data_IF_069272708051
#
_entry.id   IF_069272708051
#
_cell.length_a   1.000
_cell.length_b   1.000
_cell.length_c   1.000
_cell.angle_alpha   90.00
_cell.angle_beta   90.00
_cell.angle_gamma   90.00
#
_symmetry.space_group_name_H-M   'P 1'
#
loop_
_entity.id
_entity.type
_entity.pdbx_description
1 polymer ?
#
# COMPACT_ATOMS: atom_id res chain seq x y z
N UNK A 1 57.47 71.45 -23.92
CA UNK A 1 57.14 72.93 -23.30
C UNK A 1 58.34 72.10 -21.78
N UNK A 2 59.34 73.21 -21.69
CA UNK A 2 59.63 72.94 -20.12
C UNK A 2 59.06 73.23 -18.63
N UNK A 3 58.46 72.71 -17.75
CA UNK A 3 58.36 73.10 -16.81
C UNK A 3 58.58 74.48 -15.85
N UNK A 4 58.27 75.44 -16.15
CA UNK A 4 58.80 76.32 -15.23
C UNK A 4 58.49 76.48 -13.96
N UNK A 5 59.85 76.20 -12.87
CA UNK A 5 60.24 76.32 -11.51
C UNK A 5 59.29 77.29 -11.34
N UNK A 6 58.75 77.95 -9.51
CA UNK A 6 59.16 78.86 -8.94
C UNK A 6 60.20 79.67 -8.86
N UNK A 7 61.04 78.81 -9.27
CA UNK A 7 62.35 79.67 -9.41
C UNK A 7 62.42 80.76 -10.61
N UNK A 8 62.41 79.49 -11.81
CA UNK A 8 62.35 80.85 -13.37
C UNK A 8 61.67 81.39 -12.84
N UNK A 9 60.70 81.66 -12.71
CA UNK A 9 59.85 82.56 -12.37
C UNK A 9 59.71 83.85 -11.92
N UNK A 10 60.99 83.71 -10.69
CA UNK A 10 61.50 84.86 -9.69
C UNK A 10 62.45 86.00 -10.41
N UNK A 11 63.54 84.75 -11.00
CA UNK A 11 64.43 85.05 -11.60
C UNK A 11 64.60 85.92 -13.39
N UNK A 12 63.31 86.03 -13.62
CA UNK A 12 62.92 85.99 -15.08
C UNK A 12 62.93 88.20 -15.31
N UNK A 13 63.74 88.31 -16.17
CA UNK A 13 63.93 89.93 -16.59
C UNK A 13 63.54 90.02 -17.58
N UNK A 14 61.95 90.90 -17.70
CA UNK A 14 61.33 91.46 -18.76
C UNK A 14 62.45 93.04 -19.59
N UNK A 15 62.78 92.89 -20.88
CA UNK A 15 62.84 93.96 -21.22
C UNK A 15 62.09 95.09 -21.33
N UNK A 16 62.91 96.71 -21.06
CA UNK A 16 61.97 97.18 -20.61
C UNK A 16 62.04 98.33 -22.24
N UNK A 17 60.80 98.70 -22.77
CA UNK A 17 60.69 99.69 -23.91
C UNK A 17 59.91 101.20 -23.87
N UNK A 18 61.25 102.25 -24.36
CA UNK A 18 61.04 103.51 -23.95
C UNK A 18 59.79 104.36 -24.99
N UNK A 19 59.70 103.61 -26.03
CA UNK A 19 58.97 104.42 -27.08
C UNK A 19 57.74 103.78 -27.43
N UNK A 20 57.43 102.68 -26.56
CA UNK A 20 55.69 102.10 -26.98
C UNK A 20 54.97 102.18 -25.32
N UNK A 21 53.73 102.08 -25.24
CA UNK A 21 53.06 101.79 -23.85
C UNK A 21 53.49 100.28 -23.97
N UNK A 22 54.07 100.51 -22.60
CA UNK A 22 54.48 98.96 -21.60
C UNK A 22 53.78 98.73 -21.19
N UNK A 23 53.02 97.59 -20.25
CA UNK A 23 53.13 97.17 -18.70
C UNK A 23 53.56 97.88 -17.63
N UNK A 24 52.62 98.64 -16.51
CA UNK A 24 53.46 98.60 -15.81
C UNK A 24 54.11 97.84 -14.70
N UNK A 25 55.32 98.09 -14.40
CA UNK A 25 56.43 97.26 -13.65
C UNK A 25 55.96 96.46 -12.44
N UNK A 26 55.25 97.50 -11.80
CA UNK A 26 54.90 97.19 -10.31
C UNK A 26 54.17 96.24 -10.41
N UNK A 27 52.75 96.35 -11.17
CA UNK A 27 51.84 95.71 -11.54
C UNK A 27 52.14 94.37 -11.99
N UNK A 28 53.26 93.87 -12.93
CA UNK A 28 53.34 92.73 -13.47
C UNK A 28 54.41 91.95 -12.24
N UNK A 29 54.66 92.85 -11.45
CA UNK A 29 55.87 92.14 -10.22
C UNK A 29 54.69 91.90 -9.01
N UNK A 30 53.97 92.48 -9.18
CA UNK A 30 52.59 91.92 -8.22
C UNK A 30 51.97 90.51 -8.61
N UNK A 31 51.70 90.83 -9.96
CA UNK A 31 51.37 89.57 -10.74
C UNK A 31 52.22 88.34 -10.24
N UNK A 32 53.39 88.47 -11.23
CA UNK A 32 54.53 87.28 -10.70
C UNK A 32 54.20 86.81 -9.30
N UNK A 33 54.52 87.87 -8.27
CA UNK A 33 54.28 87.31 -6.98
C UNK A 33 53.01 85.85 -6.84
N UNK A 34 52.14 86.84 -7.17
CA UNK A 34 50.82 85.49 -6.89
C UNK A 34 50.98 84.29 -7.81
N UNK A 35 51.63 84.29 -9.01
CA UNK A 35 52.23 83.45 -9.65
C UNK A 35 52.84 82.26 -8.83
N UNK A 36 53.39 82.94 -8.80
CA UNK A 36 54.46 81.98 -7.80
C UNK A 36 53.86 81.24 -7.00
N UNK A 37 52.76 81.89 -5.71
CA UNK A 37 52.80 81.12 -4.89
C UNK A 37 51.66 80.42 -5.22
N UNK A 38 51.11 80.55 -6.26
CA UNK A 38 49.58 79.55 -6.73
C UNK A 38 50.62 77.98 -6.98
N UNK A 39 51.37 78.48 -8.31
CA UNK A 39 52.67 77.65 -8.82
C UNK A 39 53.05 76.72 -7.74
N UNK A 40 53.60 77.20 -6.03
CA UNK A 40 54.14 76.58 -5.15
C UNK A 40 52.76 75.93 -4.46
N UNK A 41 51.84 76.75 -4.45
CA UNK A 41 50.80 76.07 -3.40
C UNK A 41 50.56 74.89 -4.29
N UNK A 42 50.22 74.47 -5.70
CA UNK A 42 50.02 73.56 -6.70
C UNK A 42 50.47 72.17 -6.34
N UNK A 43 52.24 72.86 -6.22
CA UNK A 43 53.09 72.18 -6.05
C UNK A 43 53.12 70.97 -4.96
N UNK A 44 52.59 71.84 -3.80
CA UNK A 44 52.59 71.36 -2.36
C UNK A 44 51.20 70.33 -2.46
N UNK A 45 49.96 70.69 -3.32
CA UNK A 45 49.04 69.99 -3.67
C UNK A 45 49.30 68.77 -4.11
N UNK A 46 49.89 68.36 -5.33
CA UNK A 46 50.34 67.20 -6.03
C UNK A 46 50.88 66.39 -5.28
N UNK A 47 52.18 67.32 -4.34
CA UNK A 47 52.98 66.29 -3.28
C UNK A 47 51.68 65.86 -2.06
N UNK A 48 51.02 66.53 -1.77
CA UNK A 48 49.86 65.73 -1.28
C UNK A 48 48.98 65.17 -1.37
N UNK A 49 48.52 65.09 -3.00
CA UNK A 49 48.27 63.76 -3.80
C UNK A 49 48.47 62.81 -3.79
N UNK A 50 49.81 62.96 -3.83
CA UNK A 50 51.32 61.76 -3.80
C UNK A 50 51.26 60.81 -2.39
N UNK A 51 50.95 61.65 -1.71
CA UNK A 51 50.74 60.49 0.23
C UNK A 51 49.77 60.04 -0.08
N UNK A 52 48.19 60.63 -0.95
CA UNK A 52 47.13 59.85 -0.52
C UNK A 52 47.27 58.43 -1.29
N UNK A 53 47.52 58.48 -2.42
CA UNK A 53 47.69 58.02 -3.38
C UNK A 53 48.52 56.04 -2.68
N UNK A 54 49.34 56.08 -1.84
CA UNK A 54 50.41 55.36 -1.69
C UNK A 54 49.95 54.57 -0.44
N UNK A 55 48.41 55.24 0.31
CA UNK A 55 47.41 54.67 1.25
C UNK A 55 46.48 53.58 0.65
N UNK A 56 46.30 54.24 -0.57
CA UNK A 56 45.27 53.06 -1.01
C UNK A 56 46.03 51.61 -2.11
N UNK A 57 46.97 52.11 -2.44
CA UNK A 57 47.76 50.63 -2.95
C UNK A 57 47.46 49.31 -2.79
N UNK A 58 47.51 49.19 -1.30
CA UNK A 58 47.21 47.69 -0.61
C UNK A 58 45.50 47.63 -0.73
N UNK A 59 44.86 48.42 -0.56
CA UNK A 59 43.40 48.03 -0.26
C UNK A 59 43.02 47.30 -1.73
N UNK A 60 43.46 48.61 -2.55
CA UNK A 60 42.81 48.06 -4.48
C UNK A 60 43.75 46.98 -5.07
N UNK A 61 44.47 46.99 -4.50
CA UNK A 61 45.49 45.65 -4.64
C UNK A 61 44.89 44.15 -3.60
N UNK A 62 44.09 44.47 -2.63
CA UNK A 62 43.47 43.58 -2.12
C UNK A 62 41.71 43.36 -2.85
N UNK A 63 41.60 44.13 -3.22
CA UNK A 63 40.08 44.33 -4.30
C UNK A 63 40.49 43.52 -5.32
N UNK A 64 41.58 44.17 -6.26
CA UNK A 64 41.68 43.48 -7.24
C UNK A 64 41.78 41.40 -7.23
N UNK A 65 42.70 41.27 -6.00
CA UNK A 65 42.60 39.65 -5.60
C UNK A 65 41.49 39.46 -5.34
N UNK A 66 40.42 39.93 -4.74
CA UNK A 66 38.93 39.52 -4.55
C UNK A 66 38.36 39.43 -5.82
N UNK A 67 38.32 40.26 -6.70
CA UNK A 67 38.18 40.27 -7.71
C UNK A 67 38.18 39.37 -8.86
N UNK A 68 39.21 38.86 -9.14
CA UNK A 68 40.26 38.15 -9.48
C UNK A 68 39.81 36.47 -8.97
N UNK A 69 39.93 36.28 -7.79
CA UNK A 69 39.39 35.14 -7.37
C UNK A 69 37.42 34.99 -7.61
N UNK A 70 36.89 35.80 -7.22
CA UNK A 70 35.27 35.93 -7.76
C UNK A 70 34.70 35.48 -9.16
N UNK A 71 35.70 36.04 -9.90
CA UNK A 71 36.13 35.79 -11.29
C UNK A 71 35.94 34.21 -11.37
N UNK A 72 37.64 33.46 -10.88
CA UNK A 72 37.31 32.37 -11.03
C UNK A 72 36.26 31.48 -10.51
N UNK A 73 35.88 31.95 -9.05
CA UNK A 73 34.80 31.14 -8.56
C UNK A 73 33.63 31.25 -9.56
N UNK A 74 33.57 32.19 -10.25
CA UNK A 74 31.89 32.14 -11.06
C UNK A 74 31.97 31.29 -12.37
N UNK A 75 33.11 31.30 -13.08
CA UNK A 75 34.13 30.35 -13.86
C UNK A 75 33.70 28.72 -13.95
N UNK A 76 34.26 28.94 -12.26
CA UNK A 76 34.22 27.16 -12.14
C UNK A 76 32.54 26.82 -11.54
N UNK A 77 32.17 27.64 -11.15
CA UNK A 77 30.10 27.46 -11.15
C UNK A 77 29.77 27.08 -12.21
N UNK A 78 29.95 28.04 -13.23
CA UNK A 78 29.19 28.20 -14.55
C UNK A 78 29.51 26.75 -15.38
N UNK A 79 30.63 26.33 -15.30
CA UNK A 79 31.42 24.71 -15.79
C UNK A 79 30.87 23.88 -14.90
N UNK A 80 30.43 23.94 -13.42
CA UNK A 80 29.98 23.06 -12.56
C UNK A 80 28.10 22.77 -13.10
N UNK A 81 27.46 24.09 -13.64
CA UNK A 81 26.64 23.63 -13.55
C UNK A 81 26.20 23.67 -15.24
N UNK A 82 26.89 23.65 -16.30
CA UNK A 82 27.06 23.03 -17.18
C UNK A 82 27.39 21.72 -17.13
N UNK A 83 28.43 21.49 -16.54
CA UNK A 83 28.33 19.54 -16.14
C UNK A 83 27.29 19.37 -15.82
N UNK A 84 26.70 19.44 -14.55
CA UNK A 84 25.12 18.95 -14.31
C UNK A 84 24.03 19.32 -15.09
N UNK A 85 23.90 19.93 -15.73
CA UNK A 85 22.76 19.94 -16.84
C UNK A 85 22.92 18.99 -18.08
N UNK A 86 24.11 18.47 -17.94
CA UNK A 86 24.84 17.69 -18.91
C UNK A 86 25.11 16.18 -18.56
N UNK A 87 24.88 16.16 -17.44
CA UNK A 87 24.88 14.85 -16.67
C UNK A 87 23.25 14.67 -16.26
N UNK A 88 22.66 15.83 -16.02
CA UNK A 88 20.91 15.56 -15.62
C UNK A 88 20.04 15.17 -17.35
N UNK A 89 20.86 15.54 -18.56
CA UNK A 89 20.05 15.62 -20.06
C UNK A 89 20.80 13.80 -19.99
N UNK A 90 21.73 13.82 -19.60
CA UNK A 90 22.33 12.17 -19.94
C UNK A 90 21.49 11.01 -19.20
N UNK A 91 21.22 11.55 -18.10
CA UNK A 91 20.14 10.69 -17.08
C UNK A 91 19.12 10.35 -17.20
N UNK A 92 18.64 11.67 -17.92
CA UNK A 92 17.13 11.36 -18.78
C UNK A 92 16.78 10.79 -20.11
N UNK A 93 17.73 10.97 -20.53
CA UNK A 93 18.50 10.14 -22.00
C UNK A 93 18.24 7.79 -22.01
N UNK A 94 18.79 7.94 -20.88
CA UNK A 94 19.41 6.72 -20.07
C UNK A 94 18.16 5.89 -19.44
N UNK A 95 17.25 6.95 -18.95
CA UNK A 95 16.08 6.30 -18.43
C UNK A 95 15.14 6.35 -19.52
N UNK A 96 14.84 7.14 -20.54
CA UNK A 96 13.74 6.77 -21.50
C UNK A 96 14.09 5.64 -21.92
N UNK A 97 15.53 5.20 -22.29
CA UNK A 97 15.70 4.35 -22.97
C UNK A 97 15.37 2.54 -22.11
N UNK A 98 15.81 2.78 -20.98
CA UNK A 98 15.73 1.37 -20.15
C UNK A 98 14.13 1.21 -19.56
N UNK A 99 13.16 2.26 -19.61
CA UNK A 99 11.91 2.74 -19.29
C UNK A 99 11.36 1.70 -20.49
N UNK A 100 11.49 2.22 -21.48
CA UNK A 100 10.66 1.63 -22.57
C UNK A 100 11.15 -0.06 -22.96
N UNK A 101 12.45 -0.57 -23.07
CA UNK A 101 12.58 -1.76 -23.38
C UNK A 101 12.02 -2.10 -22.12
N UNK A 102 12.27 -2.07 -20.95
CA UNK A 102 11.96 -3.07 -19.60
C UNK A 102 10.31 -2.80 -19.62
N UNK A 103 10.19 -1.87 -20.06
CA UNK A 103 7.98 -2.15 -20.28
C UNK A 103 7.47 -3.00 -21.53
N UNK A 104 8.29 -2.97 -22.85
CA UNK A 104 8.26 -4.00 -23.93
C UNK A 104 8.81 -5.22 -23.08
N UNK A 105 9.36 -5.61 -22.98
CA UNK A 105 10.00 -6.55 -22.16
C UNK A 105 8.97 -7.44 -20.97
N UNK A 106 8.80 -6.71 -20.33
CA UNK A 106 7.71 -6.59 -19.20
C UNK A 106 5.74 -6.71 -19.95
N UNK A 107 5.81 -6.59 -21.12
CA UNK A 107 4.41 -6.42 -21.69
C UNK A 107 4.84 -8.25 -22.57
N UNK A 108 5.47 -8.49 -23.43
CA UNK A 108 6.15 -9.37 -24.08
C UNK A 108 5.91 -10.50 -22.60
N UNK A 109 6.39 -10.62 -21.71
CA UNK A 109 6.93 -11.46 -20.48
C UNK A 109 5.42 -11.60 -19.80
N UNK A 110 4.27 -10.51 -19.93
CA UNK A 110 2.68 -10.75 -19.42
C UNK A 110 1.85 -11.69 -20.87
N UNK A 111 2.48 -11.02 -21.79
CA UNK A 111 1.50 -11.91 -22.83
C UNK A 111 1.76 -13.43 -23.14
N UNK A 112 2.86 -13.58 -23.03
CA UNK A 112 3.61 -15.24 -22.50
C UNK A 112 2.64 -15.92 -21.60
N UNK A 113 3.00 -15.23 -20.37
CA UNK A 113 2.23 -15.76 -18.87
C UNK A 113 0.37 -15.68 -19.47
N UNK A 114 0.47 -14.95 -20.06
CA UNK A 114 -1.18 -14.82 -20.74
C UNK A 114 -1.35 -16.34 -21.80
N UNK A 115 -0.72 -16.67 -22.96
CA UNK A 115 -0.49 -17.52 -23.46
C UNK A 115 -0.27 -19.17 -23.00
N UNK A 116 0.18 -18.96 -22.11
CA UNK A 116 0.54 -20.28 -20.72
C UNK A 116 -0.91 -20.33 -20.04
N UNK A 117 -1.45 -19.34 -19.10
CA UNK A 117 -2.17 -19.71 -18.37
C UNK A 117 -3.37 -19.99 -19.06
N UNK A 118 -3.64 -19.72 -20.67
CA UNK A 118 -4.84 -20.07 -21.81
C UNK A 118 -4.34 -21.52 -22.03
N UNK A 119 -3.11 -21.97 -22.14
CA UNK A 119 -2.73 -23.50 -22.52
C UNK A 119 -2.66 -24.59 -21.16
N UNK A 120 -2.84 -23.93 -20.44
CA UNK A 120 -3.29 -24.69 -18.42
C UNK A 120 -4.70 -24.62 -18.33
N UNK A 121 -5.60 -23.62 -18.93
CA UNK A 121 -6.88 -23.63 -18.64
C UNK A 121 -7.21 -25.00 -19.89
N UNK A 122 -6.79 -24.82 -20.94
CA UNK A 122 -7.11 -25.58 -21.77
C UNK A 122 -6.98 -26.94 -21.54
N UNK A 123 -5.60 -27.21 -20.61
CA UNK A 123 -4.94 -28.79 -20.10
C UNK A 123 -6.61 -29.08 -18.94
N UNK A 124 -6.37 -28.22 -18.05
CA UNK A 124 -7.69 -28.72 -16.74
C UNK A 124 -8.89 -28.54 -17.46
N UNK A 125 -9.61 -28.22 -18.66
CA UNK A 125 -10.27 -27.85 -18.99
C UNK A 125 -10.78 -29.73 -20.03
N UNK A 126 -9.12 -29.47 -20.43
CA UNK A 126 -9.70 -31.55 -20.77
C UNK A 126 -9.28 -32.33 -19.77
N UNK A 127 -8.42 -32.14 -18.43
CA UNK A 127 -8.38 -33.44 -17.53
C UNK A 127 -9.79 -33.27 -16.71
N UNK A 128 -10.76 -32.39 -16.67
CA UNK A 128 -12.07 -32.08 -16.29
C UNK A 128 -12.81 -32.60 -16.89
N UNK A 129 -13.10 -33.06 -18.12
CA UNK A 129 -13.92 -33.66 -18.77
C UNK A 129 -13.07 -35.43 -18.60
N UNK A 130 -11.75 -35.45 -18.34
CA UNK A 130 -11.73 -37.16 -18.57
C UNK A 130 -11.88 -37.54 -16.76
N UNK A 131 -12.41 -36.12 -15.85
CA UNK A 131 -12.72 -36.97 -14.51
C UNK A 131 -14.34 -36.88 -14.43
N UNK A 132 -14.52 -36.19 -15.39
CA UNK A 132 -16.34 -36.32 -15.54
C UNK A 132 -16.84 -37.93 -16.62
N UNK A 133 -15.97 -38.22 -17.33
CA UNK A 133 -16.00 -39.23 -17.78
C UNK A 133 -15.65 -40.51 -16.81
N UNK A 134 -14.59 -40.52 -16.29
CA UNK A 134 -13.79 -41.64 -15.62
C UNK A 134 -15.36 -41.60 -14.27
N UNK A 135 -15.64 -40.42 -13.99
CA UNK A 135 -17.01 -40.31 -12.94
C UNK A 135 -18.38 -40.72 -13.37
N UNK A 136 -18.48 -40.56 -14.94
CA UNK A 136 -19.56 -41.20 -14.81
C UNK A 136 -19.45 -43.13 -15.20
N UNK A 137 -18.61 -43.17 -15.71
CA UNK A 137 -17.67 -44.94 -15.43
C UNK A 137 -18.17 -45.31 -14.38
N UNK A 138 -17.63 -45.03 -13.45
CA UNK A 138 -17.41 -45.29 -11.62
C UNK A 138 -18.90 -45.33 -11.21
N UNK A 139 -19.64 -44.24 -11.26
CA UNK A 139 -21.33 -44.13 -11.33
C UNK A 139 -21.83 -45.61 -11.83
N UNK A 140 -21.43 -45.76 -12.51
CA UNK A 140 -22.18 -46.94 -13.73
C UNK A 140 -21.75 -48.21 -12.84
N UNK A 141 -20.22 -47.90 -12.69
CA UNK A 141 -19.76 -49.80 -12.44
C UNK A 141 -19.53 -49.42 -10.43
N UNK A 142 -20.16 -48.52 -9.63
CA UNK A 142 -20.07 -49.09 -8.34
C UNK A 142 -21.47 -48.67 -7.98
N UNK A 143 -22.52 -49.54 -6.98
CA UNK A 143 -24.08 -49.06 -6.49
C UNK A 143 -22.86 -48.78 -5.10
N UNK A 144 -21.99 -47.88 -4.96
CA UNK A 144 -21.77 -47.75 -3.67
C UNK A 144 -21.66 -46.44 -3.76
N UNK A 145 -23.28 -45.76 -2.88
CA UNK A 145 -23.54 -44.49 -2.82
C UNK A 145 -22.25 -43.95 -1.81
N UNK A 146 -21.51 -43.77 -1.15
CA UNK A 146 -19.93 -42.95 -0.72
C UNK A 146 -19.50 -42.38 -1.30
N UNK A 147 -19.14 -43.32 -2.27
CA UNK A 147 -18.14 -42.58 -3.63
C UNK A 147 -19.04 -42.12 -4.21
N UNK A 148 -20.31 -41.82 -4.60
CA UNK A 148 -21.15 -40.59 -5.08
C UNK A 148 -21.37 -39.59 -4.44
N UNK A 149 -21.22 -39.78 -3.40
CA UNK A 149 -21.26 -38.58 -2.06
C UNK A 149 -20.37 -37.61 -2.30
N UNK A 150 -18.84 -38.28 -2.26
CA UNK A 150 -17.43 -37.48 -2.47
C UNK A 150 -17.19 -37.00 -3.73
N UNK A 151 -18.16 -37.50 -5.08
CA UNK A 151 -18.12 -37.10 -6.33
C UNK A 151 -18.91 -35.83 -6.51
N UNK A 152 -19.71 -35.71 -5.47
CA UNK A 152 -21.18 -34.28 -5.71
C UNK A 152 -20.52 -33.09 -4.65
N UNK A 153 -19.01 -33.66 -3.63
CA UNK A 153 -18.76 -32.64 -2.83
C UNK A 153 -17.44 -31.83 -3.97
N UNK A 154 -16.92 -32.98 -4.65
CA UNK A 154 -16.06 -32.44 -5.80
C UNK A 154 -16.24 -31.52 -6.80
N UNK A 155 -17.49 -31.96 -7.52
CA UNK A 155 -18.17 -31.44 -8.50
C UNK A 155 -18.93 -29.66 -7.40
N UNK A 156 -19.29 -29.69 -6.52
CA UNK A 156 -19.56 -28.09 -5.93
C UNK A 156 -18.06 -27.21 -5.54
N UNK A 157 -17.15 -27.88 -4.88
CA UNK A 157 -15.82 -27.34 -5.31
C UNK A 157 -15.36 -26.75 -6.41
N UNK A 158 -15.26 -27.51 -7.40
CA UNK A 158 -15.37 -27.06 -8.84
C UNK A 158 -16.12 -25.90 -9.20
N UNK A 159 -17.09 -26.02 -9.03
CA UNK A 159 -18.38 -24.97 -9.37
C UNK A 159 -17.71 -23.55 -8.78
N UNK A 160 -17.41 -23.98 -7.17
CA UNK A 160 -17.32 -22.95 -6.83
C UNK A 160 -15.88 -22.22 -7.03
N UNK A 161 -14.80 -23.07 -7.55
CA UNK A 161 -13.85 -22.34 -7.82
C UNK A 161 -14.17 -21.65 -9.27
N UNK A 162 -15.23 -22.08 -9.89
CA UNK A 162 -15.31 -21.60 -11.07
C UNK A 162 -16.19 -20.20 -11.31
N UNK A 163 -16.67 -20.15 -10.36
CA UNK A 163 -17.75 -18.88 -10.01
C UNK A 163 -16.59 -17.78 -9.59
N UNK A 164 -15.63 -18.36 -8.57
CA UNK A 164 -14.75 -17.27 -8.36
C UNK A 164 -13.68 -16.57 -9.33
N UNK A 165 -13.59 -17.80 -10.40
CA UNK A 165 -12.35 -17.16 -11.66
C UNK A 165 -13.36 -16.09 -12.60
N UNK A 166 -14.73 -16.81 -12.56
CA UNK A 166 -15.52 -15.32 -13.49
C UNK A 166 -15.53 -14.22 -12.80
N UNK A 167 -15.64 -14.05 -11.43
CA UNK A 167 -15.93 -13.08 -10.95
C UNK A 167 -14.98 -12.14 -10.84
N UNK A 168 -13.79 -12.61 -10.37
CA UNK A 168 -12.14 -12.19 -11.20
C UNK A 168 -12.29 -11.54 -12.15
N UNK A 169 -12.37 -12.28 -13.06
CA UNK A 169 -12.52 -11.78 -14.59
C UNK A 169 -13.32 -10.51 -14.95
N UNK A 170 -14.57 -10.63 -14.25
CA UNK A 170 -15.56 -9.61 -14.04
C UNK A 170 -15.09 -8.23 -13.25
N UNK A 171 -14.25 -8.43 -12.16
CA UNK A 171 -13.34 -7.40 -11.99
C UNK A 171 -12.29 -7.19 -12.49
N UNK A 172 -11.35 -7.61 -13.32
CA UNK A 172 -10.20 -7.17 -13.91
C UNK A 172 -10.64 -6.31 -15.25
N UNK A 173 -12.05 -6.82 -15.94
CA UNK A 173 -12.41 -6.38 -17.27
C UNK A 173 -13.15 -4.32 -16.93
N UNK A 174 -13.63 -4.69 -15.46
CA UNK A 174 -14.53 -3.32 -14.81
C UNK A 174 -13.04 -2.81 -14.78
N UNK A 175 -11.96 -2.87 -13.96
CA UNK A 175 -10.95 -2.11 -13.61
C UNK A 175 -10.14 -1.26 -14.67
N UNK A 176 -10.13 -2.53 -16.02
CA UNK A 176 -9.40 -2.43 -17.37
C UNK A 176 -10.76 -1.02 -18.24
N UNK A 177 -11.15 -1.26 -17.94
CA UNK A 177 -12.45 0.13 -18.50
C UNK A 177 -12.17 1.00 -17.35
N UNK A 178 -12.21 1.28 -16.21
CA UNK A 178 -11.82 2.83 -15.21
C UNK A 178 -11.08 3.62 -15.88
N UNK A 179 -9.30 2.28 -16.00
CA UNK A 179 -8.20 2.72 -16.44
C UNK A 179 -8.17 3.58 -17.71
N UNK A 180 -9.08 3.01 -18.74
CA UNK A 180 -9.71 3.60 -20.06
C UNK A 180 -10.32 5.07 -19.85
N UNK A 181 -11.21 5.41 -19.52
CA UNK A 181 -12.32 6.15 -18.81
C UNK A 181 -11.20 7.43 -18.27
N UNK A 182 -9.99 7.02 -17.03
CA UNK A 182 -9.49 7.42 -16.72
C UNK A 182 -8.56 8.12 -17.48
N UNK A 183 -7.62 7.50 -18.84
CA UNK A 183 -7.21 7.88 -19.80
C UNK A 183 -8.04 9.13 -20.97
N UNK A 184 -9.39 9.07 -20.97
CA UNK A 184 -10.01 9.60 -21.93
C UNK A 184 -10.19 11.28 -20.81
N UNK A 185 -10.30 10.46 -20.19
CA UNK A 185 -10.54 12.16 -18.97
C UNK A 185 -8.83 13.31 -18.66
N UNK A 186 -8.11 12.52 -19.24
CA UNK A 186 -6.62 13.34 -18.99
C UNK A 186 -6.65 14.15 -20.44
N UNK A 187 -6.94 13.50 -21.42
CA UNK A 187 -7.04 14.31 -23.04
C UNK A 187 -7.97 15.40 -22.96
N UNK A 188 -9.33 15.07 -22.01
CA UNK A 188 -10.13 16.31 -22.04
C UNK A 188 -9.68 17.53 -20.92
N UNK A 189 -9.03 16.93 -20.06
CA UNK A 189 -8.09 18.14 -19.43
C UNK A 189 -6.73 19.30 -20.27
N UNK A 190 -6.36 18.26 -21.11
CA UNK A 190 -5.15 18.99 -22.15
C UNK A 190 -5.90 19.79 -23.00
N UNK A 191 -6.72 19.22 -23.75
CA UNK A 191 -8.52 20.16 -24.59
C UNK A 191 -8.67 21.54 -23.85
N UNK A 192 -8.94 21.40 -22.70
CA UNK A 192 -9.34 22.25 -21.83
C UNK A 192 -8.33 23.48 -21.59
N UNK A 193 -7.12 22.97 -21.12
CA UNK A 193 -5.72 24.24 -20.94
C UNK A 193 -5.63 24.48 -21.86
N UNK A 194 -5.46 24.06 -23.10
CA UNK A 194 -5.15 24.86 -24.17
C UNK A 194 -6.40 26.36 -24.93
N UNK A 195 -7.59 25.57 -24.53
CA UNK A 195 -9.13 26.84 -24.48
C UNK A 195 -8.77 27.60 -23.80
N UNK A 196 -8.32 27.39 -23.02
CA UNK A 196 -8.00 28.76 -21.74
C UNK A 196 -6.75 29.74 -21.53
N UNK A 197 -6.12 29.12 -22.45
CA UNK A 197 -4.86 29.83 -22.85
C UNK A 197 -5.09 30.97 -24.15
N UNK A 198 -6.02 30.33 -25.28
CA UNK A 198 -6.83 30.94 -26.05
C UNK A 198 -7.23 32.10 -25.83
N UNK A 199 -7.92 32.04 -24.77
CA UNK A 199 -8.92 32.92 -24.74
C UNK A 199 -8.61 34.20 -23.61
N UNK A 200 -6.78 33.65 -22.94
CA UNK A 200 -6.13 34.62 -22.14
C UNK A 200 -5.38 35.44 -23.04
N UNK A 201 -4.92 34.94 -24.23
CA UNK A 201 -4.46 36.37 -25.00
C UNK A 201 -5.34 37.10 -25.95
N UNK A 202 -6.67 36.92 -25.97
CA UNK A 202 -7.80 37.70 -26.57
C UNK A 202 -7.59 38.77 -25.80
N UNK A 203 -8.55 38.43 -24.33
CA UNK A 203 -8.58 39.55 -23.10
C UNK A 203 -7.06 40.90 -23.35
N UNK A 204 -5.76 39.98 -23.60
CA UNK A 204 -4.90 40.90 -23.57
C UNK A 204 -5.05 41.99 -24.66
N UNK A 205 -5.39 41.48 -26.37
CA UNK A 205 -5.67 41.92 -27.67
C UNK A 205 -6.19 43.18 -26.85
N UNK A 206 -7.50 43.01 -26.48
CA UNK A 206 -8.61 43.67 -26.14
C UNK A 206 -8.46 45.34 -25.68
N UNK A 207 -7.44 44.86 -24.02
CA UNK A 207 -6.99 45.61 -23.47
C UNK A 207 -5.97 46.84 -23.85
N UNK A 208 -5.00 46.34 -25.08
CA UNK A 208 -4.30 47.64 -25.64
C UNK A 208 -5.32 47.87 -27.43
N UNK A 209 -6.40 47.36 -27.49
CA UNK A 209 -7.39 48.45 -28.16
C UNK A 209 -7.74 49.68 -27.18
N UNK A 210 -8.69 48.98 -26.23
CA UNK A 210 -9.29 50.14 -24.85
C UNK A 210 -8.02 51.51 -24.82
N UNK A 211 -7.06 51.40 -24.75
CA UNK A 211 -6.12 52.29 -24.64
C UNK A 211 -5.87 53.61 -25.17
N UNK A 212 -6.47 53.18 -26.64
CA UNK A 212 -6.22 54.10 -27.92
C UNK A 212 -7.27 55.16 -27.89
N UNK A 213 -8.50 55.64 -27.75
CA UNK A 213 -9.65 56.06 -27.66
C UNK A 213 -10.27 56.67 -26.35
N UNK A 214 -9.57 57.77 -25.77
CA UNK A 214 -9.87 59.17 -24.97
C UNK A 214 -9.39 60.33 -25.51
N UNK A 215 -9.91 61.20 -25.53
CA UNK A 215 -10.28 62.41 -25.63
C UNK A 215 -11.37 63.25 -25.07
N UNK A 216 -10.98 64.33 -24.29
CA UNK A 216 -11.03 65.45 -23.53
C UNK A 216 -13.03 66.38 -23.92
N UNK A 217 -13.37 66.95 -22.60
CA UNK A 217 -15.13 67.42 -22.67
C UNK A 217 -14.50 69.05 -21.91
N UNK A 218 -14.82 70.00 -22.13
CA UNK A 218 -15.08 71.60 -21.47
C UNK A 218 -15.21 72.52 -22.54
N UNK A 219 -16.22 72.86 -23.27
CA UNK A 219 -15.81 74.19 -24.02
C UNK A 219 -17.39 74.42 -24.08
N UNK A 220 -18.21 74.05 -24.21
CA UNK A 220 -19.56 74.84 -24.11
C UNK A 220 -20.45 75.73 -23.36
N UNK A 221 -20.45 76.40 -22.24
CA UNK A 221 -20.93 76.99 -21.34
C UNK A 221 -20.59 78.40 -21.52
N UNK A 222 -19.31 78.73 -22.26
CA UNK A 222 -18.73 79.98 -22.45
C UNK A 222 -19.50 80.79 -23.78
N UNK A 223 -19.94 80.18 -24.36
CA UNK A 223 -20.65 80.65 -25.31
C UNK A 223 -22.05 81.10 -25.37
N UNK A 224 -22.81 80.70 -24.64
CA UNK A 224 -24.00 81.08 -24.26
C UNK A 224 -24.28 82.06 -23.51
N UNK A 225 -22.99 82.95 -22.38
CA UNK A 225 -23.33 83.85 -21.91
C UNK A 225 -23.24 85.72 -22.77
N UNK A 226 -22.08 84.76 -23.79
CA UNK A 226 -21.97 86.02 -24.53
C UNK A 226 -22.91 86.68 -26.01
N UNK A 227 -24.32 85.75 -26.08
CA UNK A 227 -25.26 85.78 -27.23
C UNK A 227 -26.73 86.98 -26.15
N UNK A 228 -26.73 86.34 -24.87
CA UNK A 228 -27.89 86.98 -24.16
C UNK A 228 -27.36 88.71 -23.75
N UNK A 229 -25.96 89.42 -23.87
CA UNK A 229 -25.70 90.68 -23.85
C UNK A 229 -26.26 91.46 -24.98
N UNK A 230 -26.65 91.13 -26.21
CA UNK A 230 -26.90 91.43 -27.10
C UNK A 230 -28.48 92.47 -27.42
N UNK A 231 -29.52 92.16 -26.94
CA UNK A 231 -30.78 91.89 -27.07
C UNK A 231 -31.55 93.33 -26.23
N UNK A 232 -30.95 94.18 -25.40
CA UNK A 232 -31.19 95.08 -24.74
C UNK A 232 -30.90 96.08 -24.86
N UNK A 233 -31.85 97.31 -24.90
CA UNK A 233 -31.88 98.69 -25.47
C UNK A 233 -31.20 99.56 -24.40
N UNK A 234 -31.74 99.89 -23.01
CA UNK A 234 -31.15 100.79 -21.94
C UNK A 234 -30.29 99.99 -21.33
N UNK A 235 -29.46 101.22 -20.29
CA UNK A 235 -28.42 100.89 -19.80
C UNK A 235 -29.03 99.67 -17.91
N UNK A 236 -29.91 100.56 -17.16
CA UNK A 236 -30.52 99.93 -16.37
C UNK A 236 -31.24 98.74 -16.31
N UNK A 237 -31.80 98.22 -17.61
CA UNK A 237 -32.46 97.15 -17.59
C UNK A 237 -31.75 95.98 -18.54
N UNK A 238 -30.85 96.47 -19.25
CA UNK A 238 -29.66 95.43 -19.04
C UNK A 238 -28.97 94.73 -18.36
N UNK A 239 -28.97 95.53 -17.54
CA UNK A 239 -27.95 95.46 -16.40
C UNK A 239 -29.03 94.20 -15.38
N UNK A 240 -30.22 95.03 -15.14
CA UNK A 240 -31.35 94.40 -14.67
C UNK A 240 -31.98 92.57 -15.24
N UNK A 241 -31.40 92.85 -16.30
CA UNK A 241 -32.19 91.59 -17.34
C UNK A 241 -30.81 90.17 -17.30
N UNK A 242 -29.57 91.27 -16.54
CA UNK A 242 -28.37 90.46 -16.99
C UNK A 242 -28.49 89.64 -15.38
N UNK A 243 -29.07 90.37 -14.47
CA UNK A 243 -28.77 90.01 -13.41
C UNK A 243 -30.05 89.06 -12.84
N UNK A 244 -31.17 89.14 -13.66
CA UNK A 244 -32.09 88.26 -12.73
C UNK A 244 -32.04 87.04 -14.24
N UNK A 245 -31.28 87.36 -15.54
CA UNK A 245 -30.65 85.76 -16.24
C UNK A 245 -29.60 85.33 -15.53
N UNK A 246 -28.77 85.84 -14.69
CA UNK A 246 -27.87 85.13 -13.97
C UNK A 246 -27.74 84.69 -12.74
N UNK A 247 -29.19 85.05 -11.92
CA UNK A 247 -29.79 84.82 -10.74
C UNK A 247 -30.13 83.03 -10.94
N UNK A 248 -31.21 83.27 -12.45
CA UNK A 248 -32.18 81.80 -12.85
C UNK A 248 -30.62 80.90 -13.02
N UNK A 249 -29.86 81.47 -13.72
CA UNK A 249 -28.99 79.76 -14.84
C UNK A 249 -28.05 79.92 -12.66
N UNK A 250 -27.92 80.77 -11.81
CA UNK A 250 -27.10 79.92 -10.69
C UNK A 250 -28.04 79.34 -10.19
N UNK A 251 -29.26 79.39 -9.58
CA UNK A 251 -30.26 78.81 -9.46
C UNK A 251 -30.77 77.24 -10.23
N UNK A 252 -30.11 77.24 -11.55
CA UNK A 252 -30.43 76.27 -12.37
C UNK A 252 -28.76 75.03 -11.91
N UNK A 253 -27.62 75.91 -11.61
CA UNK A 253 -26.92 75.14 -11.28
C UNK A 253 -26.36 75.13 -9.96
N UNK A 254 -27.52 75.82 -9.05
CA UNK A 254 -27.26 74.99 -7.70
C UNK A 254 -28.36 73.94 -7.74
N UNK A 255 -29.28 73.94 -8.36
CA UNK A 255 -30.18 72.39 -8.08
C UNK A 255 -29.28 71.34 -9.06
N UNK A 256 -28.94 71.38 -9.97
CA UNK A 256 -28.31 70.80 -10.50
C UNK A 256 -26.92 70.18 -9.87
N UNK A 257 -26.04 71.14 -9.32
CA UNK A 257 -25.22 70.34 -8.38
C UNK A 257 -25.88 69.84 -7.28
N UNK A 258 -26.58 70.05 -6.89
CA UNK A 258 -27.68 69.07 -5.68
C UNK A 258 -28.22 68.20 -5.99
N UNK A 259 -28.75 67.85 -7.39
CA UNK A 259 -29.14 66.96 -8.10
C UNK A 259 -27.94 65.91 -8.01
N UNK A 260 -26.81 66.28 -9.05
CA UNK A 260 -25.42 65.43 -9.25
C UNK A 260 -24.96 65.10 -8.29
N UNK A 261 -24.84 66.04 -6.76
CA UNK A 261 -24.38 65.24 -5.55
C UNK A 261 -24.99 64.17 -4.41
N UNK A 262 -26.37 64.52 -4.88
CA UNK A 262 -27.68 63.13 -4.29
C UNK A 262 -26.83 62.22 -5.62
N UNK A 263 -27.49 62.29 -6.74
CA UNK A 263 -27.15 60.56 -7.52
C UNK A 263 -25.68 60.09 -7.30
N UNK A 264 -24.44 61.25 -6.82
CA UNK A 264 -23.02 60.72 -6.52
C UNK A 264 -23.47 60.05 -5.03
N UNK A 265 -24.03 60.55 -4.08
CA UNK A 265 -24.45 60.03 -2.77
C UNK A 265 -24.74 58.25 -3.02
N UNK A 266 -26.20 58.31 -3.69
CA UNK A 266 -27.15 57.22 -4.30
C UNK A 266 -26.31 56.27 -5.33
N UNK A 267 -25.67 56.77 -6.11
CA UNK A 267 -24.62 55.42 -6.55
C UNK A 267 -23.29 55.49 -5.48
N UNK A 268 -22.81 56.06 -5.01
CA UNK A 268 -22.05 55.62 -4.40
C UNK A 268 -22.33 54.87 -2.48
N UNK A 269 -23.64 55.12 -2.34
CA UNK A 269 -23.97 54.47 -1.74
C UNK A 269 -24.60 52.86 -1.89
N UNK A 270 -25.02 52.85 -2.87
CA UNK A 270 -25.22 51.37 -3.92
C UNK A 270 -24.27 50.73 -3.88
N UNK A 271 -23.20 51.10 -4.45
CA UNK A 271 -21.79 50.64 -4.76
C UNK A 271 -21.00 50.00 -3.50
N UNK A 272 -21.27 50.66 -2.48
CA UNK A 272 -20.78 50.48 -0.92
C UNK A 272 -21.47 49.03 -0.80
N UNK A 273 -22.69 49.04 -0.26
CA UNK A 273 -23.88 47.98 -0.42
C UNK A 273 -23.58 46.75 -1.30
N UNK A 274 -23.23 47.16 -2.26
CA UNK A 274 -22.95 46.05 -3.15
C UNK A 274 -21.56 45.43 -2.53
N UNK A 275 -20.26 45.95 -2.55
CA UNK A 275 -19.62 45.39 -2.68
C UNK A 275 -19.23 44.82 -1.00
N UNK A 276 -20.00 45.21 0.10
CA UNK A 276 -20.30 44.56 1.24
C UNK A 276 -20.87 43.27 1.16
N UNK A 277 -22.08 43.67 -0.10
CA UNK A 277 -23.00 41.99 -0.19
C UNK A 277 -21.98 41.09 -0.82
N UNK A 278 -20.99 41.31 -1.87
CA UNK A 278 -19.90 40.76 -2.27
C UNK A 278 -19.20 39.83 -1.81
N UNK A 279 -18.79 40.89 -0.82
CA UNK A 279 -16.99 40.96 0.37
C UNK A 279 -18.03 39.22 1.31
N UNK A 280 -19.77 39.73 1.71
CA UNK A 280 -20.12 38.75 2.83
C UNK A 280 -20.23 37.58 2.04
N UNK A 281 -21.00 37.60 0.83
CA UNK A 281 -21.10 36.50 -0.07
C UNK A 281 -20.03 35.33 -0.02
N UNK A 282 -19.03 36.23 -0.34
CA UNK A 282 -17.75 35.26 -0.41
C UNK A 282 -17.19 34.59 0.55
N UNK A 283 -17.24 35.56 1.80
CA UNK A 283 -16.95 35.12 3.28
C UNK A 283 -17.34 33.83 3.32
N UNK A 284 -19.20 34.11 3.49
CA UNK A 284 -19.93 33.18 3.70
C UNK A 284 -19.73 31.86 2.76
N UNK A 285 -19.63 31.63 1.77
CA UNK A 285 -19.04 30.74 0.90
C UNK A 285 -17.76 29.93 0.91
N UNK A 286 -17.07 30.80 1.43
CA UNK A 286 -15.46 30.29 1.49
C UNK A 286 -15.72 29.32 3.30
N UNK A 287 -16.42 29.83 4.04
CA UNK A 287 -16.41 29.61 5.14
C UNK A 287 -17.45 27.73 4.78
N UNK A 288 -18.60 28.21 4.72
CA UNK A 288 -19.40 26.75 3.70
C UNK A 288 -18.21 25.83 3.24
N UNK A 289 -18.09 25.96 2.55
CA UNK A 289 -16.85 25.30 1.83
C UNK A 289 -15.76 24.47 2.57
N UNK A 290 -15.06 25.43 3.50
CA UNK A 290 -14.28 24.72 4.07
C UNK A 290 -14.94 23.87 5.13
N UNK A 291 -16.43 24.26 5.95
CA UNK A 291 -16.77 23.33 6.88
C UNK A 291 -17.28 22.00 6.18
N UNK A 292 -17.93 21.93 4.84
CA UNK A 292 -17.99 20.96 4.09
C UNK A 292 -16.87 19.88 4.19
N UNK A 293 -15.63 20.65 3.58
CA UNK A 293 -14.37 19.73 3.02
C UNK A 293 -13.62 19.50 4.72
N UNK A 294 -14.13 20.05 6.00
CA UNK A 294 -13.22 19.45 7.01
C UNK A 294 -14.83 18.36 7.36
N UNK A 295 -16.04 18.07 6.91
CA UNK A 295 -17.04 16.69 7.50
C UNK A 295 -16.41 16.36 6.46
N UNK A 296 -16.42 16.06 5.35
CA UNK A 296 -16.31 15.20 4.50
C UNK A 296 -14.57 14.32 4.91
N UNK A 297 -13.56 14.97 5.03
CA UNK A 297 -11.99 13.99 5.56
C UNK A 297 -12.74 13.74 6.91
N UNK A 298 -13.51 14.23 7.85
CA UNK A 298 -13.30 13.83 8.61
C UNK A 298 -14.56 12.25 8.77
N UNK A 299 -15.73 12.47 7.49
CA UNK A 299 -16.18 11.23 7.43
C UNK A 299 -15.41 10.14 6.91
N UNK A 300 -14.63 10.51 6.06
CA UNK A 300 -13.53 9.59 5.24
C UNK A 300 -12.35 8.76 5.89
N UNK A 301 -11.97 9.61 7.26
CA UNK A 301 -11.13 9.53 8.05
C UNK A 301 -12.30 8.18 9.07
N UNK A 302 -13.38 8.61 9.59
CA UNK A 302 -14.48 7.68 10.73
C UNK A 302 -14.46 6.15 9.51
N UNK A 303 -14.94 6.74 8.78
CA UNK A 303 -14.49 5.45 7.54
C UNK A 303 -13.86 4.18 7.14
N UNK A 304 -12.30 5.18 7.15
CA UNK A 304 -11.40 4.10 7.25
C UNK A 304 -11.33 3.50 7.95
N UNK A 305 -10.95 4.25 9.68
CA UNK A 305 -11.15 3.70 10.72
C UNK A 305 -11.75 2.59 11.08
N UNK A 306 -13.24 2.54 11.01
CA UNK A 306 -14.32 1.82 11.21
C UNK A 306 -13.81 0.70 10.25
N UNK A 307 -13.45 0.11 8.86
CA UNK A 307 -13.16 -0.85 7.86
C UNK A 307 -12.06 -1.18 8.17
N UNK A 308 -10.85 -0.48 9.07
CA UNK A 308 -9.96 -1.38 9.17
C UNK A 308 -9.81 -2.17 10.47
N UNK A 309 -10.78 -1.64 11.72
CA UNK A 309 -11.06 -2.01 12.29
C UNK A 309 -11.94 -2.98 12.61
N UNK A 310 -12.87 -3.21 11.63
CA UNK A 310 -13.61 -4.54 11.22
C UNK A 310 -13.16 -5.25 10.44
N UNK A 311 -11.83 -4.72 9.38
CA UNK A 311 -10.94 -6.25 8.88
C UNK A 311 -10.04 -6.59 9.83
N UNK A 312 -9.18 -6.10 10.99
CA UNK A 312 -8.51 -6.83 11.92
C UNK A 312 -9.53 -7.50 13.24
N UNK A 313 -10.87 -7.16 13.42
CA UNK A 313 -11.59 -7.80 14.42
C UNK A 313 -12.04 -9.36 13.43
N UNK A 314 -12.18 -9.36 12.25
CA UNK A 314 -12.88 -10.37 11.21
C UNK A 314 -11.38 -11.00 11.05
N UNK A 315 -10.12 -10.80 11.13
CA UNK A 315 -9.08 -11.63 11.47
C UNK A 315 -8.92 -12.33 12.61
N UNK A 316 -9.00 -11.63 13.48
CA UNK A 316 -8.43 -11.83 14.99
C UNK A 316 -9.93 -13.16 14.99
N UNK A 317 -11.14 -13.09 15.05
CA UNK A 317 -12.26 -14.30 14.54
C UNK A 317 -11.78 -14.99 13.95
N UNK A 318 -11.12 -15.22 13.06
CA UNK A 318 -10.97 -16.40 11.69
C UNK A 318 -9.90 -16.83 13.04
N UNK A 319 -8.74 -16.45 12.88
CA UNK A 319 -7.45 -17.04 13.79
C UNK A 319 -7.81 -17.86 15.13
N UNK A 320 -8.94 -17.22 15.60
CA UNK A 320 -9.16 -18.13 16.86
C UNK A 320 -10.41 -19.36 16.52
N UNK A 321 -11.09 -18.88 15.66
CA UNK A 321 -11.74 -20.14 14.97
C UNK A 321 -10.75 -21.88 14.44
N UNK A 322 -9.88 -21.36 13.48
CA UNK A 322 -8.92 -22.00 12.97
C UNK A 322 -7.95 -22.74 14.63
N UNK A 323 -7.73 -21.61 15.50
CA UNK A 323 -7.36 -22.48 16.24
C UNK A 323 -7.79 -23.54 17.18
N UNK A 324 -8.96 -23.07 17.12
CA UNK A 324 -10.05 -23.57 18.30
C UNK A 324 -10.14 -25.23 17.63
N UNK A 325 -10.74 -24.69 16.19
CA UNK A 325 -11.19 -26.05 15.28
C UNK A 325 -9.74 -26.74 15.48
N UNK A 326 -8.45 -26.64 15.08
CA UNK A 326 -7.27 -27.26 15.15
C UNK A 326 -7.32 -28.24 16.49
N UNK A 327 -7.52 -26.83 17.84
CA UNK A 327 -7.31 -27.62 19.10
C UNK A 327 -8.43 -28.92 19.12
N UNK A 328 -9.90 -28.61 19.15
CA UNK A 328 -10.40 -29.56 19.02
C UNK A 328 -10.59 -31.00 17.75
N UNK A 329 -9.75 -30.99 17.03
CA UNK A 329 -9.42 -31.75 16.15
C UNK A 329 -8.40 -32.96 16.74
N UNK A 330 -7.35 -32.12 17.47
CA UNK A 330 -6.24 -32.88 18.10
C UNK A 330 -6.83 -33.44 19.45
N UNK A 331 -7.70 -32.97 19.93
CA UNK A 331 -8.99 -33.29 20.99
C UNK A 331 -8.64 -34.91 20.66
N UNK A 332 -10.09 -34.81 19.70
CA UNK A 332 -10.48 -35.98 19.04
C UNK A 332 -9.66 -36.87 18.16
N UNK A 333 -8.35 -36.62 17.93
CA UNK A 333 -7.30 -37.57 17.38
C UNK A 333 -6.72 -38.36 18.48
N UNK A 334 -6.22 -37.53 19.19
CA UNK A 334 -6.15 -37.77 21.19
C UNK A 334 -6.90 -38.94 22.10
N UNK A 335 -8.71 -38.73 21.94
CA UNK A 335 -9.52 -39.35 22.34
C UNK A 335 -9.35 -40.81 21.81
N UNK A 336 -9.38 -40.49 20.57
CA UNK A 336 -9.71 -42.10 19.08
C UNK A 336 -8.42 -42.81 19.66
N UNK A 337 -7.15 -42.32 19.74
CA UNK A 337 -6.03 -43.23 19.47
C UNK A 337 -6.14 -43.86 21.35
N UNK A 338 -6.52 -42.89 22.25
CA UNK A 338 -6.58 -43.76 23.69
C UNK A 338 -7.72 -44.87 23.64
N UNK A 339 -8.67 -44.27 23.28
CA UNK A 339 -10.12 -45.27 22.90
C UNK A 339 -9.18 -46.52 22.28
N UNK A 340 -8.64 -46.58 20.95
CA UNK A 340 -8.12 -47.60 20.16
C UNK A 340 -6.79 -48.67 21.23
N UNK A 341 -6.22 -47.98 21.85
CA UNK A 341 -5.38 -48.50 22.66
C UNK A 341 -6.39 -49.56 24.26
N UNK A 342 -7.25 -48.69 24.51
CA UNK A 342 -8.13 -49.44 25.31
C UNK A 342 -8.41 -50.58 24.97
N UNK A 343 -9.52 -50.27 24.04
CA UNK A 343 -9.93 -51.80 22.96
C UNK A 343 -9.02 -53.07 22.67
N UNK A 344 -7.79 -52.32 21.96
CA UNK A 344 -6.51 -53.06 21.98
C UNK A 344 -6.02 -54.38 23.16
N UNK A 345 -6.06 -53.35 24.68
CA UNK A 345 -5.82 -53.76 25.46
C UNK A 345 -6.65 -54.44 26.60
N UNK A 346 -8.09 -54.21 25.99
CA UNK A 346 -9.05 -55.43 26.61
C UNK A 346 -9.82 -56.77 25.89
N UNK A 347 -9.42 -56.50 24.52
CA UNK A 347 -9.05 -57.83 23.29
C UNK A 347 -8.01 -58.29 24.07
N UNK A 348 -6.67 -58.16 24.26
CA UNK A 348 -5.34 -58.43 24.42
C UNK A 348 -6.16 -59.84 25.83
N UNK A 349 -6.45 -58.90 26.87
CA UNK A 349 -7.13 -59.02 28.09
C UNK A 349 -7.78 -60.23 28.04
N UNK A 350 -9.05 -60.51 27.37
CA UNK A 350 -10.07 -61.35 26.98
C UNK A 350 -9.40 -62.48 26.32
N UNK A 351 -8.49 -62.03 24.89
CA UNK A 351 -7.74 -63.67 24.67
C UNK A 351 -7.24 -64.28 26.15
N UNK A 352 -6.15 -63.70 26.48
CA UNK A 352 -5.22 -64.14 28.10
C UNK A 352 -6.26 -65.25 28.61
N UNK A 353 -7.66 -64.47 29.18
CA UNK A 353 -8.26 -65.23 29.81
C UNK A 353 -9.25 -66.05 29.56
N UNK A 354 -9.49 -66.50 27.95
CA UNK A 354 -9.94 -67.42 26.86
C UNK A 354 -8.88 -67.71 26.78
N UNK A 355 -7.54 -68.07 27.15
CA UNK A 355 -6.67 -69.28 26.88
C UNK A 355 -6.55 -69.73 28.32
N UNK A 356 -6.34 -69.33 29.31
CA UNK A 356 -6.25 -69.66 30.64
C UNK A 356 -7.52 -70.38 30.75
N UNK A 357 -8.93 -70.16 30.90
CA UNK A 357 -10.41 -71.08 30.73
C UNK A 357 -10.09 -72.40 29.69
N UNK A 358 -9.32 -72.06 28.50
CA UNK A 358 -8.88 -73.38 27.76
C UNK A 358 -7.99 -74.19 28.07
N UNK A 359 -7.18 -73.53 28.90
CA UNK A 359 -6.01 -74.77 29.27
C UNK A 359 -6.43 -75.49 30.81
N UNK A 360 -7.11 -74.61 31.82
CA UNK A 360 -7.71 -75.31 32.54
C UNK A 360 -8.59 -76.24 32.40
N UNK A 361 -9.40 -76.13 31.63
CA UNK A 361 -10.41 -76.77 30.74
C UNK A 361 -9.92 -78.41 30.18
N UNK A 362 -8.88 -77.72 29.41
CA UNK A 362 -7.80 -78.71 28.87
C UNK A 362 -7.26 -80.11 30.30
N UNK A 363 -7.37 -79.39 31.46
CA UNK A 363 -6.41 -80.05 32.22
C UNK A 363 -7.27 -80.57 32.86
N UNK A 364 -8.56 -80.15 33.39
CA UNK A 364 -9.68 -80.97 34.03
C UNK A 364 -10.19 -81.92 33.23
N UNK A 365 -10.45 -81.94 32.03
CA UNK A 365 -10.93 -82.72 31.02
C UNK A 365 -9.64 -84.20 31.17
N UNK A 366 -8.81 -84.02 30.86
CA UNK A 366 -7.41 -84.87 30.74
C UNK A 366 -7.75 -85.40 31.83
N UNK A 367 -7.75 -84.90 33.49
CA UNK A 367 -7.74 -86.01 34.67
C UNK A 367 -9.45 -86.27 34.63
N UNK A 368 -10.13 -86.26 34.18
CA UNK A 368 -11.28 -87.05 34.30
C UNK A 368 -11.17 -88.08 33.69
N UNK A 369 -10.51 -87.91 31.96
CA UNK A 369 -10.29 -88.95 31.25
C UNK A 369 -9.49 -90.01 32.15
N UNK A 370 -8.49 -89.57 32.60
CA UNK A 370 -6.83 -90.46 33.34
C UNK A 370 -8.20 -91.14 34.36
N UNK A 371 -8.71 -90.51 34.89
CA UNK A 371 -10.09 -90.92 35.95
C UNK A 371 -10.70 -92.03 35.61
N UNK A 372 -11.27 -92.19 34.06
CA UNK A 372 -11.88 -92.91 33.80
C UNK A 372 -11.43 -94.25 33.36
N UNK A 373 -9.90 -93.80 32.86
CA UNK A 373 -9.37 -94.93 32.17
C UNK A 373 -9.24 -96.14 33.56
N UNK A 374 -8.23 -95.29 34.14
CA UNK A 374 -8.47 -95.79 35.66
C UNK A 374 -9.06 -96.72 36.25
N UNK A 375 -10.67 -96.35 36.01
CA UNK A 375 -11.77 -97.53 36.49
C UNK A 375 -12.14 -98.22 35.63
N UNK A 376 -11.91 -97.52 34.17
CA UNK A 376 -11.86 -99.25 33.30
C UNK A 376 -10.85 -100.40 33.56
N UNK A 377 -9.66 -100.24 33.47
CA UNK A 377 -8.68 -100.82 33.83
C UNK A 377 -9.19 -101.42 35.23
N UNK A 378 -9.44 -101.25 36.54
CA UNK A 378 -9.62 -101.39 37.48
C UNK A 378 -10.58 -102.60 37.73
N UNK A 379 -11.78 -102.18 36.61
CA UNK A 379 -13.01 -103.13 36.39
C UNK A 379 -12.79 -104.32 35.44
N UNK A 380 -11.78 -103.84 34.50
CA UNK A 380 -11.54 -105.36 33.61
C UNK A 380 -10.58 -106.25 34.47
N UNK A 381 -9.68 -105.43 35.48
CA UNK A 381 -8.74 -106.47 35.95
C UNK A 381 -9.74 -107.00 37.52
N UNK A 382 -10.71 -106.65 37.87
CA UNK A 382 -11.78 -106.89 39.07
C UNK A 382 -12.45 -108.36 38.29
N UNK A 383 -12.89 -108.24 36.82
CA UNK A 383 -13.75 -109.36 36.30
C UNK A 383 -12.58 -110.60 35.92
N UNK A 384 -11.03 -110.16 35.50
CA UNK A 384 -10.42 -111.23 35.48
C UNK A 384 -9.98 -112.05 36.79
N UNK A 385 -9.74 -111.19 37.70
CA UNK A 385 -9.47 -112.06 39.21
C UNK A 385 -11.28 -112.34 39.88
N UNK A 386 -12.03 -112.17 39.74
CA UNK A 386 -13.48 -112.79 39.20
C UNK A 386 -13.35 -114.35 38.53
N UNK A 387 -12.89 -113.81 37.39
CA UNK A 387 -13.27 -114.99 36.17
C UNK A 387 -11.78 -116.53 36.87
N UNK A 388 -10.66 -115.82 37.51
CA UNK A 388 -9.82 -116.54 38.29
C UNK A 388 -10.16 -117.79 39.42
N UNK A 389 -10.68 -116.69 40.47
CA UNK A 389 -11.62 -116.94 41.54
C UNK A 389 -12.63 -117.94 40.90
N UNK A 390 -13.34 -118.08 40.24
CA UNK A 390 -14.29 -119.08 39.74
C UNK A 390 -13.90 -120.56 39.27
N UNK A 391 -12.61 -119.60 38.12
CA UNK A 391 -11.94 -121.09 37.80
C UNK A 391 -11.04 -121.75 39.07
N UNK A 392 -10.84 -121.41 40.44
CA UNK A 392 -10.07 -121.80 41.34
C UNK A 392 -11.02 -122.73 42.07
N UNK A 393 -12.23 -122.05 41.95
CA UNK A 393 -13.01 -122.67 42.58
C UNK A 393 -13.90 -124.44 42.13
N UNK A 394 -14.18 -124.41 40.62
CA UNK A 394 -14.19 -125.24 39.60
C UNK A 394 -12.79 -126.07 40.36
N UNK A 395 -11.58 -125.78 40.21
CA UNK A 395 -10.57 -126.39 39.81
C UNK A 395 -10.93 -127.18 41.52
N UNK A 396 -10.60 -126.62 42.73
CA UNK A 396 -11.12 -127.36 43.96
C UNK A 396 -12.02 -128.31 44.02
N UNK A 397 -13.30 -127.91 43.33
CA UNK A 397 -14.48 -128.67 43.44
C UNK A 397 -14.16 -129.72 43.13
N UNK A 398 -13.34 -130.29 41.35
CA UNK A 398 -12.89 -131.26 40.56
C UNK A 398 -11.89 -131.72 41.45
N UNK A 399 -11.09 -131.20 42.21
CA UNK A 399 -9.94 -131.82 43.12
C UNK A 399 -10.61 -132.49 44.45
N UNK A 400 -11.48 -131.54 45.30
CA UNK A 400 -12.38 -132.28 46.12
C UNK A 400 -13.38 -133.42 45.67
N UNK A 401 -13.44 -133.46 44.21
CA UNK A 401 -14.15 -135.01 44.14
C UNK A 401 -13.26 -136.15 43.55
N UNK A 402 -12.24 -135.41 42.79
CA UNK A 402 -11.30 -136.56 42.71
C UNK A 402 -10.41 -137.18 43.92
N UNK A 403 -10.20 -135.77 44.99
CA UNK A 403 -9.61 -136.75 46.40
C UNK A 403 -10.92 -137.45 46.69
N UNK A 404 -12.28 -136.91 46.89
CA UNK A 404 -13.49 -138.12 47.12
C UNK A 404 -13.22 -139.29 47.01
N UNK A 405 -13.42 -139.63 45.97
CA UNK A 405 -12.91 -140.55 44.70
C UNK A 405 -11.96 -141.73 44.91
N UNK A 406 -10.80 -140.61 45.27
CA UNK A 406 -9.80 -141.82 45.64
C UNK A 406 -9.58 -142.08 47.04
N UNK A 407 -10.30 -141.41 48.00
CA UNK A 407 -10.63 -141.79 49.70
C UNK A 407 -11.60 -143.10 49.63
N UNK A 408 -12.79 -142.90 48.63
CA UNK A 408 -13.49 -144.21 48.60
C UNK A 408 -13.41 -145.18 47.77
N UNK A 409 -12.42 -145.19 46.84
CA UNK A 409 -11.65 -146.34 45.76
C UNK A 409 -10.72 -146.89 47.72
N UNK A 410 -9.91 -145.63 48.37
CA UNK A 410 -9.22 -146.87 49.39
C UNK A 410 -10.01 -147.64 50.61
N UNK A 411 -11.12 -146.22 50.82
CA UNK A 411 -12.28 -147.37 51.36
C UNK A 411 -12.74 -148.62 51.07
N UNK A 412 -12.91 -148.96 49.70
CA UNK A 412 -13.41 -149.35 49.14
C UNK A 412 -12.46 -150.70 49.33
N UNK A 413 -11.05 -150.53 48.53
CA UNK A 413 -9.86 -151.20 48.95
C UNK A 413 -9.58 -152.42 50.38
N UNK A 414 -10.04 -151.01 51.16
CA UNK A 414 -9.58 -151.92 53.09
C UNK A 414 -10.77 -152.32 53.14
N UNK A 415 -12.27 -152.22 52.37
CA UNK A 415 -13.62 -153.37 52.57
C UNK A 415 -13.43 -154.43 52.02
N UNK A 416 -13.04 -154.64 50.47
CA UNK A 416 -12.62 -155.56 49.89
C UNK A 416 -11.69 -156.25 50.14
N UNK A 417 -10.03 -156.09 51.19
CA UNK A 417 -9.48 -157.15 51.90
C UNK A 417 -10.15 -157.33 53.29
N UNK A 418 -11.11 -156.65 54.08
CA UNK A 418 -12.31 -157.27 54.78
C UNK A 418 -12.91 -158.05 54.11
N UNK A 419 -13.55 -158.48 52.83
CA UNK A 419 -14.58 -159.43 52.61
C UNK A 419 -13.70 -160.17 51.60
N UNK A 420 -12.27 -160.57 51.47
CA UNK A 420 -11.28 -161.68 51.65
C UNK A 420 -10.96 -162.63 52.42
N UNK A 421 -10.65 -161.38 53.56
CA UNK A 421 -11.07 -162.27 54.82
C UNK A 421 -12.01 -163.09 55.26
N UNK A 422 -12.96 -162.87 54.87
CA UNK A 422 -14.20 -163.42 55.22
C UNK A 422 -14.90 -165.05 54.06
N UNK A 423 -14.27 -165.09 52.84
CA UNK A 423 -13.98 -165.93 51.85
C UNK A 423 -13.67 -167.36 51.64
N UNK A 424 -12.80 -167.00 52.62
CA UNK A 424 -11.52 -168.16 52.82
C UNK A 424 -12.54 -169.12 54.18
N UNK A 425 -13.12 -169.12 54.47
CA UNK A 425 -13.97 -169.86 55.21
C UNK A 425 -15.05 -170.63 54.95
N UNK A 426 -15.72 -170.62 54.12
CA UNK A 426 -16.98 -172.13 53.86
C UNK A 426 -16.19 -173.01 52.32
#
# INVERSE_FOLDING_TARGET
>A
MALLTPKDIREHTFRTVRLKEGYDVDEVDDFLDQVTETVEALGRQAMQGSQSTQSLGPDVASLNTKISELTAQVQSLQEENEGLKTAAANAGAQSAQVDAAQLTEAQESNRALSAQNEQLKGQVDRLSAQIDQLTAQAAQASGNEDVAAQLVSVQRERDEFRSRVEDLSRQLAAAQQQAGAAAQQAQQVDELARQLQESQDREAQLREQMAKVEPAAETGSLQKIAGAAAAATTEPERATAMLTLAMQLHDQYVDKGKAKAKEITDTAQNRYEETVAKANDYSTRTRTEADDYSQRVHADADEYSDRTRAEADSYAVKTRQDADTYMQNKHVEGDQYSEAKHQAADQYEAEVQRRAAEYDQKTRNGADAYAEEVRNNLETQSKVIEGNIQSLKHFESEYRARLTEFLGQLVSQVSDTNNFNQVEQN
#
